data_IF_062863255535
#
_entry.id   IF_062863255535
#
_cell.length_a   1.000
_cell.length_b   1.000
_cell.length_c   1.000
_cell.angle_alpha   90.00
_cell.angle_beta   90.00
_cell.angle_gamma   90.00
#
_symmetry.space_group_name_H-M   'P 1'
#
loop_
_entity.id
_entity.type
_entity.pdbx_description
1 polymer ?
#
# COMPACT_ATOMS: atom_id res chain seq x y z
N UNK A 1 -10.95 -2.32 -6.99
CA UNK A 1 -9.16 -2.23 -8.09
C UNK A 1 -8.99 -4.05 -7.88
N UNK A 2 -8.49 -3.94 -9.22
CA UNK A 2 -7.85 -5.45 -9.35
C UNK A 2 -6.55 -5.50 -9.17
N UNK A 3 -6.33 -6.48 -8.78
CA UNK A 3 -4.54 -6.76 -8.72
C UNK A 3 -4.08 -7.47 -8.96
N UNK A 4 -3.06 -6.78 -9.60
CA UNK A 4 -2.04 -7.68 -10.49
C UNK A 4 -0.65 -7.15 -9.18
N UNK A 5 -0.26 -8.09 -8.16
CA UNK A 5 0.76 -8.17 -7.60
C UNK A 5 2.39 -8.48 -7.69
N UNK A 6 3.07 -7.62 -7.53
CA UNK A 6 4.29 -8.03 -7.42
C UNK A 6 4.75 -7.65 -6.08
N UNK A 7 5.28 -9.11 -5.36
CA UNK A 7 6.12 -9.18 -4.13
C UNK A 7 6.96 -9.45 -4.40
N UNK A 8 8.33 -8.46 -3.42
CA UNK A 8 9.69 -9.09 -3.28
C UNK A 8 9.54 -8.77 -2.14
N UNK A 9 10.87 -9.53 -1.39
CA UNK A 9 11.06 -9.80 -0.46
C UNK A 9 12.56 -9.25 0.14
N UNK A 10 12.90 -8.56 0.73
CA UNK A 10 14.34 -8.35 1.29
C UNK A 10 14.07 -8.60 2.67
N UNK A 11 15.14 -9.44 3.48
CA UNK A 11 15.16 -9.91 4.63
C UNK A 11 16.65 -9.28 4.93
N UNK A 12 17.38 -9.94 4.52
CA UNK A 12 18.72 -9.51 4.83
C UNK A 12 19.04 -9.98 5.72
N UNK A 13 20.11 -9.13 6.78
CA UNK A 13 20.68 -9.06 8.16
C UNK A 13 19.99 -8.82 8.96
N UNK A 14 19.09 -7.81 8.82
CA UNK A 14 18.59 -7.70 9.47
C UNK A 14 17.34 -8.79 10.60
N UNK A 15 17.08 -9.78 9.13
CA UNK A 15 16.46 -10.95 9.78
C UNK A 15 17.32 -11.80 11.11
N UNK A 16 18.50 -11.94 10.31
CA UNK A 16 19.61 -12.42 11.84
C UNK A 16 19.44 -12.07 12.84
N UNK A 17 19.12 -10.80 13.14
CA UNK A 17 18.85 -10.36 14.65
C UNK A 17 17.99 -10.01 15.03
N UNK A 18 16.57 -11.26 14.50
CA UNK A 18 15.82 -10.86 14.79
C UNK A 18 15.65 -12.42 15.80
N UNK A 19 16.06 -13.26 16.14
CA UNK A 19 15.92 -14.31 16.80
C UNK A 19 15.79 -14.04 18.34
N UNK A 20 15.31 -13.06 18.60
CA UNK A 20 14.80 -12.37 19.86
C UNK A 20 13.27 -11.66 19.69
N UNK A 21 12.82 -12.13 18.32
CA UNK A 21 11.43 -11.64 17.99
C UNK A 21 11.33 -10.35 17.79
N UNK A 22 12.35 -9.69 17.63
CA UNK A 22 12.09 -8.27 16.86
C UNK A 22 13.14 -8.29 15.48
N UNK A 23 12.79 -7.96 14.83
CA UNK A 23 12.76 -7.78 13.15
C UNK A 23 12.31 -7.36 12.08
N UNK A 24 12.34 -6.68 11.00
CA UNK A 24 11.78 -6.59 10.50
C UNK A 24 11.83 -6.65 8.63
N UNK A 25 10.45 -7.11 8.10
CA UNK A 25 10.90 -7.53 6.52
C UNK A 25 10.60 -6.18 5.73
N UNK A 26 10.74 -6.68 4.72
CA UNK A 26 11.03 -5.18 3.72
C UNK A 26 10.25 -6.12 2.51
N UNK A 27 9.06 -5.24 2.21
CA UNK A 27 8.34 -5.87 0.82
C UNK A 27 8.37 -4.66 -0.38
N UNK A 28 7.87 -5.21 -1.34
CA UNK A 28 7.78 -4.43 -2.50
C UNK A 28 6.42 -4.80 -3.03
N UNK A 29 5.74 -4.12 -3.06
CA UNK A 29 4.14 -3.66 -3.41
C UNK A 29 3.82 -2.95 -4.77
N UNK A 30 3.00 -3.94 -5.90
CA UNK A 30 2.38 -2.78 -6.89
C UNK A 30 1.03 -3.66 -7.29
N UNK A 31 0.51 -2.49 -7.29
CA UNK A 31 -1.01 -3.25 -7.39
C UNK A 31 -1.82 -2.00 -8.02
N UNK A 32 -2.83 -2.43 -9.28
CA UNK A 32 -3.20 -1.62 -10.17
C UNK A 32 -4.99 -1.53 -9.71
N UNK A 33 -5.44 -0.19 -10.74
CA UNK A 33 -7.25 0.07 -10.25
C UNK A 33 -7.46 -0.83 -11.29
N UNK A 34 -8.52 -1.46 -10.79
CA UNK A 34 -9.66 -2.08 -11.45
C UNK A 34 -9.99 -1.96 -13.04
N UNK A 35 -8.90 -2.64 -13.94
CA UNK A 35 -9.19 -2.64 -15.62
C UNK A 35 -8.50 -1.55 -15.83
N UNK A 36 -7.59 -1.15 -15.06
CA UNK A 36 -6.16 -0.02 -15.04
C UNK A 36 -6.92 1.47 -15.41
N UNK A 37 -8.07 1.50 -15.29
CA UNK A 37 -8.81 2.47 -15.11
C UNK A 37 -7.52 3.85 -14.63
N UNK A 38 -7.66 5.00 -14.74
CA UNK A 38 -6.99 5.91 -14.50
C UNK A 38 -7.52 6.70 -13.55
N UNK A 39 -7.88 6.71 -12.50
CA UNK A 39 -8.65 6.64 -10.93
C UNK A 39 -7.62 7.65 -10.96
N UNK A 40 -5.99 8.00 -10.63
CA UNK A 40 -5.68 8.80 -10.02
C UNK A 40 -4.94 9.95 -11.04
N UNK A 41 -5.70 9.83 -12.33
CA UNK A 41 -5.00 10.84 -12.87
C UNK A 41 -5.24 12.45 -13.02
N UNK A 42 -6.25 12.79 -12.16
CA UNK A 42 -6.38 14.12 -11.74
C UNK A 42 -5.35 14.36 -9.96
N UNK A 43 -4.96 15.55 -10.31
CA UNK A 43 -3.90 15.90 -9.41
C UNK A 43 -4.34 15.58 -7.78
N UNK A 44 -5.84 15.99 -7.45
CA UNK A 44 -6.33 15.68 -6.24
C UNK A 44 -6.63 14.66 -6.11
N UNK A 45 -7.16 13.56 -7.20
CA UNK A 45 -6.92 12.61 -6.59
C UNK A 45 -5.96 11.72 -6.25
N UNK A 46 -5.39 11.80 -6.84
CA UNK A 46 -3.47 11.37 -6.79
C UNK A 46 -2.99 11.80 -5.59
N UNK A 47 -2.84 12.89 -4.73
CA UNK A 47 -2.98 13.40 -3.51
C UNK A 47 -3.78 12.79 -2.50
N UNK A 48 -4.84 12.88 -2.89
CA UNK A 48 -5.74 12.17 -1.69
C UNK A 48 -5.52 10.94 -1.82
N UNK A 49 -5.22 9.68 -2.37
CA UNK A 49 -5.28 8.15 -2.70
C UNK A 49 -3.87 8.48 -1.80
N UNK A 50 -2.36 9.12 -2.10
CA UNK A 50 -1.35 9.06 -1.39
C UNK A 50 -1.50 9.38 0.19
N UNK A 51 -2.46 10.42 0.41
CA UNK A 51 -2.86 10.58 2.02
C UNK A 51 -3.57 9.37 2.28
N UNK A 52 -4.39 8.75 2.21
CA UNK A 52 -5.02 7.51 2.01
C UNK A 52 -4.48 6.43 2.63
N UNK A 53 -3.44 6.05 1.74
CA UNK A 53 -2.07 5.10 1.70
C UNK A 53 -1.50 5.10 2.80
N UNK A 54 -0.93 6.64 3.34
CA UNK A 54 0.11 7.04 4.28
C UNK A 54 -0.77 6.59 5.77
N UNK A 55 -2.02 6.92 5.57
CA UNK A 55 -2.71 6.54 6.76
C UNK A 55 -2.87 5.67 7.10
N UNK A 56 -3.31 4.81 6.49
CA UNK A 56 -3.86 3.10 6.51
C UNK A 56 -2.78 2.89 7.10
N UNK A 57 -1.33 3.28 6.14
CA UNK A 57 0.14 2.92 6.88
C UNK A 57 0.16 2.43 8.17
N UNK A 58 -0.13 4.40 8.90
CA UNK A 58 0.18 4.99 10.01
C UNK A 58 -0.40 4.12 11.20
N UNK A 59 -1.83 3.63 10.55
CA UNK A 59 -2.79 2.98 11.56
C UNK A 59 -2.71 1.84 11.66
N UNK A 60 -1.41 1.00 11.40
CA UNK A 60 -1.46 -0.09 11.35
C UNK A 60 0.43 -0.83 11.55
N UNK A 61 0.78 0.35 12.14
CA UNK A 61 2.05 0.12 12.11
C UNK A 61 3.37 -0.22 10.88
N UNK A 62 3.18 -0.47 9.99
CA UNK A 62 3.78 -0.19 8.37
C UNK A 62 4.44 1.02 8.02
N UNK A 63 5.65 1.13 7.82
CA UNK A 63 6.64 2.16 7.80
C UNK A 63 6.68 2.05 6.05
N UNK A 64 5.96 3.30 5.27
CA UNK A 64 6.73 3.30 4.47
C UNK A 64 7.82 4.15 4.10
N UNK A 65 8.88 3.02 3.05
CA UNK A 65 10.07 3.53 2.64
C UNK A 65 9.98 4.48 0.95
N UNK A 66 9.22 4.11 0.59
CA UNK A 66 8.73 4.40 -0.97
C UNK A 66 7.68 4.40 -1.20
N UNK A 67 6.93 5.85 -1.86
CA UNK A 67 5.76 5.69 -2.22
C UNK A 67 5.44 6.19 -3.66
N UNK A 68 5.15 5.34 -4.73
CA UNK A 68 4.67 5.79 -5.85
C UNK A 68 3.47 5.47 -6.67
N UNK A 69 3.06 6.61 -6.71
CA UNK A 69 1.51 6.82 -7.37
C UNK A 69 1.01 7.03 -8.67
N UNK A 70 0.96 6.18 -9.57
CA UNK A 70 0.74 6.36 -10.88
C UNK A 70 -1.25 6.54 -10.95
N UNK A 71 -1.21 6.81 -12.26
CA UNK A 71 -2.66 7.48 -12.39
C UNK A 71 -3.66 5.75 -12.17
N UNK A 72 -2.98 5.09 -12.72
CA UNK A 72 -3.57 3.31 -12.61
C UNK A 72 -2.79 2.66 -12.41
N UNK A 73 -1.98 2.45 -11.05
CA UNK A 73 -1.14 1.72 -10.53
C UNK A 73 -0.40 2.53 -9.26
N UNK A 74 -0.22 1.88 -8.17
CA UNK A 74 0.41 2.39 -7.21
C UNK A 74 1.49 1.39 -6.97
N UNK A 75 2.66 1.85 -6.33
CA UNK A 75 4.33 1.33 -6.28
C UNK A 75 4.80 1.60 -4.63
N UNK A 76 4.99 0.73 -3.60
CA UNK A 76 5.46 1.08 -2.67
C UNK A 76 6.25 -0.06 -1.88
N UNK A 77 7.36 0.41 -1.35
CA UNK A 77 8.18 -0.46 -0.83
C UNK A 77 7.70 0.02 1.23
N UNK A 78 7.77 -1.22 1.93
CA UNK A 78 7.60 -1.01 2.84
C UNK A 78 8.48 -1.82 3.64
N UNK A 79 8.02 -1.70 5.33
CA UNK A 79 8.82 -2.45 6.33
C UNK A 79 7.60 -2.82 7.05
N UNK A 80 7.96 -3.53 7.56
CA UNK A 80 6.60 -4.59 8.56
C UNK A 80 6.99 -5.24 9.81
N UNK A 81 6.78 -5.38 10.69
CA UNK A 81 7.43 -6.29 11.62
C UNK A 81 7.16 -7.62 11.17
N UNK A 82 7.96 -8.62 11.61
CA UNK A 82 8.13 -10.00 10.95
C UNK A 82 6.69 -11.06 11.46
N UNK A 83 5.84 -10.31 12.50
CA UNK A 83 4.72 -11.05 13.32
C UNK A 83 3.24 -10.44 12.00
N UNK A 84 3.80 -9.66 11.22
CA UNK A 84 2.70 -9.37 10.07
C UNK A 84 3.03 -10.06 8.82
N UNK A 85 2.14 -10.75 8.05
CA UNK A 85 2.30 -11.40 7.10
C UNK A 85 1.88 -10.29 6.04
N UNK A 86 2.86 -10.17 4.65
CA UNK A 86 2.85 -9.33 3.51
C UNK A 86 1.49 -9.38 3.10
N UNK A 87 1.06 -10.55 2.85
CA UNK A 87 -0.18 -10.60 2.69
C UNK A 87 -1.54 -9.35 3.01
N UNK A 88 -1.73 -9.61 4.65
CA UNK A 88 -2.03 -8.96 5.60
C UNK A 88 -1.66 -7.59 4.79
N UNK A 89 -0.61 -6.91 5.17
CA UNK A 89 -0.02 -5.92 4.97
C UNK A 89 -0.31 -5.41 3.48
N UNK A 90 -0.55 -6.09 2.61
CA UNK A 90 -0.83 -5.21 1.36
C UNK A 90 -2.75 -4.90 1.45
N UNK A 91 -3.45 -6.40 2.00
CA UNK A 91 -4.64 -5.76 2.33
C UNK A 91 -4.91 -4.60 3.02
N UNK A 92 -4.28 -4.17 4.30
CA UNK A 92 -4.36 -2.79 4.78
C UNK A 92 -3.93 -2.02 4.05
N UNK A 93 -3.08 -1.97 3.42
CA UNK A 93 -2.87 -0.50 2.25
C UNK A 93 -3.36 -0.62 1.14
N UNK A 94 -4.26 -1.37 0.74
CA UNK A 94 -5.02 -1.69 -0.97
C UNK A 94 -6.41 -1.14 -0.23
N UNK A 95 -6.86 -2.31 0.74
CA UNK A 95 -8.31 -1.79 1.31
C UNK A 95 -8.47 -0.73 1.73
N UNK A 96 -7.67 -0.38 2.86
CA UNK A 96 -8.38 0.74 3.36
C UNK A 96 -7.63 1.85 3.55
N UNK A 97 -6.68 2.47 2.11
CA UNK A 97 -6.66 3.43 1.32
C UNK A 97 -7.73 2.91 0.54
N UNK A 98 -8.35 2.12 -0.20
CA UNK A 98 -9.39 2.25 -0.91
C UNK A 98 -10.60 3.01 -0.41
N UNK A 99 -10.97 2.21 0.87
CA UNK A 99 -12.42 2.17 1.78
C UNK A 99 -12.09 4.24 1.86
N UNK A 100 -11.21 4.49 2.22
CA UNK A 100 -11.24 6.22 2.94
C UNK A 100 -11.10 6.64 1.67
N UNK A 101 -10.89 6.36 0.52
CA UNK A 101 -10.44 7.31 -0.47
C UNK A 101 -12.22 7.31 -0.97
N UNK A 102 -12.60 6.32 -1.30
CA UNK A 102 -14.15 6.36 -1.46
C UNK A 102 -15.05 7.26 -0.57
N UNK A 103 -14.77 6.94 0.59
CA UNK A 103 -15.27 7.81 1.93
C UNK A 103 -15.15 9.40 1.35
N UNK A 104 -13.93 9.91 0.98
CA UNK A 104 -13.92 11.49 0.72
C UNK A 104 -14.43 11.61 -0.49
N UNK A 105 -14.18 10.63 -1.26
CA UNK A 105 -15.05 11.13 -2.81
C UNK A 105 -16.09 10.02 -3.29
N UNK A 106 -17.02 10.64 -2.76
CA UNK A 106 -18.14 9.88 -3.56
C UNK A 106 -18.46 10.19 -4.96
N UNK A 107 -18.11 11.18 -5.53
CA UNK A 107 -17.88 11.44 -7.05
C UNK A 107 -17.31 9.97 -7.55
N UNK A 108 -15.81 9.51 -7.01
CA UNK A 108 -15.15 8.49 -7.62
C UNK A 108 -16.00 7.16 -7.39
N UNK A 109 -16.09 7.19 -6.15
CA UNK A 109 -17.11 5.70 -5.69
C UNK A 109 -18.41 5.90 -6.73
N UNK A 110 -19.11 6.69 -7.59
CA UNK A 110 -19.90 6.89 -8.04
C UNK A 110 -19.44 5.99 -9.09
N UNK A 111 -18.54 6.91 -10.11
CA UNK A 111 -17.84 6.31 -11.29
C UNK A 111 -16.89 5.40 -11.65
N UNK A 112 -16.20 4.75 -10.50
CA UNK A 112 -15.96 3.33 -10.16
C UNK A 112 -16.21 2.54 -9.32
#
# INVERSE_FOLDING_TARGET
METQVLISESFEEKYERSSHAVGISMWHFEWCTKYRYKMFGKQEYLNLITACIRRAASMHEIKIIELNVQPEHVHCVVEIKLSMSAAYALQILKGGSSRLFFQFHERARLRY
#
